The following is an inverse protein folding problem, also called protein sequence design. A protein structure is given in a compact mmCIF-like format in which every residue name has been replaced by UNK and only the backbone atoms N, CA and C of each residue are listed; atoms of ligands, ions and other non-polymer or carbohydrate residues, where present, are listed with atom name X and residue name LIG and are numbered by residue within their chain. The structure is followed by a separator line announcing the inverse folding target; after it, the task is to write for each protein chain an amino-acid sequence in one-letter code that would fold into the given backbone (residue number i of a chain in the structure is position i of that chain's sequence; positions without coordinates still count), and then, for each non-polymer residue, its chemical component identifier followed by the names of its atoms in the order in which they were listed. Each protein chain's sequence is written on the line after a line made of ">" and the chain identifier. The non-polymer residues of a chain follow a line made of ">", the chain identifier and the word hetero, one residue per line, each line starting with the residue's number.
data_IF_217349815712
#
_entry.id   IF_217349815712
#
_cell.length_a   1.000
_cell.length_b   1.000
_cell.length_c   1.000
_cell.angle_alpha   90.00
_cell.angle_beta   90.00
_cell.angle_gamma   90.00
#
_symmetry.space_group_name_H-M   'P 1'
#
loop_
_entity.id
_entity.type
_entity.pdbx_description
1 polymer ?
#
# COMPACT_ATOMS: atom_id res chain seq x y z
N UNK A 1 0.19 26.11 -30.05
CA UNK A 1 -0.75 26.25 -29.73
C UNK A 1 -1.80 26.03 -30.20
N UNK A 2 -2.30 24.73 -30.17
CA UNK A 2 -3.60 24.31 -30.49
C UNK A 2 -4.30 23.89 -28.86
N UNK A 3 -4.99 24.56 -28.53
CA UNK A 3 -5.54 23.85 -27.47
C UNK A 3 -7.01 22.53 -27.69
N UNK A 4 -6.47 21.10 -26.70
CA UNK A 4 -7.33 20.19 -27.19
C UNK A 4 -8.84 20.14 -26.45
N UNK A 5 -9.80 19.96 -26.94
CA UNK A 5 -11.22 20.13 -26.60
C UNK A 5 -11.25 19.32 -25.25
N UNK A 6 -11.61 19.63 -24.02
CA UNK A 6 -11.96 18.95 -22.86
C UNK A 6 -12.82 18.22 -22.85
N UNK A 7 -12.93 17.21 -23.30
CA UNK A 7 -13.92 16.14 -23.18
C UNK A 7 -15.55 16.16 -22.40
N UNK A 8 -16.71 16.40 -22.61
CA UNK A 8 -17.32 17.11 -21.57
C UNK A 8 -18.42 16.02 -21.13
N UNK A 9 -17.66 14.50 -20.78
CA UNK A 9 -18.10 12.79 -20.30
C UNK A 9 -17.16 13.12 -18.89
N UNK A 10 -16.36 13.87 -18.58
CA UNK A 10 -16.12 13.85 -17.44
C UNK A 10 -16.32 14.56 -15.94
N UNK A 11 -18.10 14.64 -16.47
CA UNK A 11 -18.65 15.39 -15.00
C UNK A 11 -19.45 14.07 -14.83
N UNK A 12 -18.82 14.04 -13.04
CA UNK A 12 -19.63 13.08 -12.04
C UNK A 12 -20.02 11.83 -12.29
N UNK A 13 -19.73 10.90 -12.38
CA UNK A 13 -19.85 9.58 -11.67
C UNK A 13 -19.93 9.70 -9.98
N UNK A 14 -20.97 10.08 -9.46
CA UNK A 14 -21.90 10.22 -8.32
C UNK A 14 -20.94 9.26 -7.32
N UNK A 15 -19.59 9.38 -6.68
CA UNK A 15 -19.01 9.09 -5.81
C UNK A 15 -19.66 7.79 -5.32
N UNK A 16 -21.22 7.82 -4.78
CA UNK A 16 -22.15 6.94 -4.74
C UNK A 16 -22.45 5.81 -5.55
N UNK A 17 -22.24 6.10 -6.97
CA UNK A 17 -22.23 4.69 -7.75
C UNK A 17 -20.72 4.17 -7.68
N UNK A 18 -19.65 4.69 -7.54
CA UNK A 18 -18.66 3.84 -7.48
C UNK A 18 -18.51 3.24 -6.31
N UNK A 19 -18.82 3.64 -5.35
CA UNK A 19 -18.78 2.88 -3.78
C UNK A 19 -19.92 1.77 -3.92
N UNK A 20 -21.21 1.94 -4.45
CA UNK A 20 -22.35 1.20 -4.18
C UNK A 20 -21.70 -0.22 -5.49
N UNK A 21 -21.44 0.05 -6.51
CA UNK A 21 -20.11 -1.04 -7.18
C UNK A 21 -19.03 -1.50 -6.74
N UNK A 22 -18.29 -1.02 -5.74
CA UNK A 22 -17.31 -1.74 -5.34
C UNK A 22 -17.83 -2.66 -4.01
N UNK A 23 -18.81 -2.24 -3.50
CA UNK A 23 -19.65 -2.58 -2.14
C UNK A 23 -20.30 -3.67 -2.96
N UNK A 24 -20.99 -3.98 -3.89
CA UNK A 24 -21.29 -5.15 -4.69
C UNK A 24 -20.66 -5.93 -5.00
N UNK A 25 -19.37 -5.73 -5.55
CA UNK A 25 -17.97 -6.36 -5.95
C UNK A 25 -17.49 -7.08 -4.66
N UNK A 26 -17.22 -6.65 -3.64
CA UNK A 26 -16.29 -6.91 -2.78
C UNK A 26 -17.35 -8.11 -1.44
N UNK A 27 -18.84 -7.52 -1.60
CA UNK A 27 -19.81 -8.51 -0.81
C UNK A 27 -19.85 -9.94 -1.81
N UNK A 28 -19.71 -10.15 -3.12
CA UNK A 28 -19.91 -11.35 -3.89
C UNK A 28 -18.88 -12.24 -3.74
N UNK A 29 -17.37 -11.20 -3.71
CA UNK A 29 -15.78 -12.27 -3.41
C UNK A 29 -16.42 -12.75 -1.79
N UNK A 30 -16.48 -11.92 -1.18
CA UNK A 30 -16.50 -12.48 0.75
C UNK A 30 -17.82 -13.78 0.86
N UNK A 31 -19.11 -13.26 0.14
CA UNK A 31 -20.04 -14.08 0.13
C UNK A 31 -19.50 -15.62 -0.26
N UNK A 32 -18.78 -15.86 -1.27
CA UNK A 32 -17.81 -16.67 -2.20
C UNK A 32 -17.29 -17.33 -1.11
N UNK A 33 -16.80 -16.91 -0.04
CA UNK A 33 -15.60 -17.66 0.39
C UNK A 33 -15.45 -18.40 1.72
N UNK A 34 -17.23 -18.21 2.05
CA UNK A 34 -17.49 -18.50 3.32
C UNK A 34 -18.38 -20.24 3.01
N UNK A 35 -17.93 -21.64 3.31
CA UNK A 35 -18.48 -22.78 2.88
C UNK A 35 -19.85 -22.73 2.98
N UNK A 36 -20.36 -23.48 2.12
CA UNK A 36 -21.83 -23.15 1.71
C UNK A 36 -22.57 -23.99 2.76
N UNK A 37 -22.25 -24.99 3.66
CA UNK A 37 -22.73 -25.67 4.62
C UNK A 37 -23.15 -24.51 6.10
N UNK A 38 -21.80 -23.64 6.09
CA UNK A 38 -21.96 -22.86 6.86
C UNK A 38 -23.00 -21.66 6.84
N UNK A 39 -23.96 -21.75 5.61
CA UNK A 39 -24.98 -20.66 5.60
C UNK A 39 -26.32 -20.82 6.95
N UNK A 40 -26.40 -20.08 7.21
CA UNK A 40 -28.20 -19.96 8.13
C UNK A 40 -29.34 -20.62 8.27
N UNK A 41 -29.51 -20.54 6.53
CA UNK A 41 -30.56 -21.15 6.01
C UNK A 41 -31.30 -22.54 6.38
N UNK A 42 -29.60 -23.15 6.43
CA UNK A 42 -29.21 -24.56 6.48
C UNK A 42 -29.44 -25.25 7.32
N UNK A 43 -28.82 -24.23 8.65
CA UNK A 43 -29.03 -24.63 10.06
C UNK A 43 -30.36 -24.39 10.37
N UNK A 44 -31.12 -23.47 10.07
CA UNK A 44 -32.50 -24.30 10.63
C UNK A 44 -33.36 -25.39 9.99
N UNK A 45 -33.09 -25.97 9.06
CA UNK A 45 -33.64 -27.19 8.28
C UNK A 45 -32.75 -28.09 9.48
N UNK A 46 -31.85 -28.22 9.78
CA UNK A 46 -30.70 -28.99 10.91
C UNK A 46 -30.90 -29.12 12.05
N UNK A 47 -31.18 -28.18 12.82
CA UNK A 47 -32.31 -27.76 13.88
C UNK A 47 -33.01 -29.18 14.53
N UNK A 48 -34.00 -29.03 13.70
CA UNK A 48 -34.75 -29.75 13.83
C UNK A 48 -34.76 -31.58 13.85
N UNK A 49 -34.54 -31.74 13.47
CA UNK A 49 -33.40 -33.52 13.73
C UNK A 49 -32.31 -33.53 14.72
N UNK A 50 -31.67 -32.58 14.92
CA UNK A 50 -30.43 -32.18 15.59
C UNK A 50 -30.83 -32.56 17.22
N UNK A 51 -32.04 -31.45 17.44
CA UNK A 51 -32.84 -31.43 18.68
C UNK A 51 -33.72 -32.26 18.57
N UNK A 52 -34.28 -33.27 17.52
CA UNK A 52 -35.13 -34.35 17.95
C UNK A 52 -34.15 -35.38 18.67
N UNK A 53 -32.92 -35.92 17.78
CA UNK A 53 -31.97 -36.51 18.01
C UNK A 53 -31.67 -36.49 20.03
N UNK A 54 -31.36 -35.35 20.26
CA UNK A 54 -30.93 -35.34 21.37
C UNK A 54 -31.78 -35.55 22.49
N UNK A 55 -33.26 -35.23 21.83
CA UNK A 55 -34.39 -35.45 22.57
C UNK A 55 -34.93 -36.87 23.06
N UNK A 56 -34.29 -38.08 22.20
CA UNK A 56 -34.95 -39.34 22.02
C UNK A 56 -33.43 -39.96 23.11
N UNK A 57 -32.39 -39.54 22.34
CA UNK A 57 -31.36 -40.04 23.66
C UNK A 57 -31.74 -39.60 24.79
N UNK A 58 -32.02 -38.65 25.31
CA UNK A 58 -32.82 -37.96 26.91
C UNK A 58 -33.31 -39.12 27.24
N UNK A 59 -34.37 -39.67 26.34
CA UNK A 59 -35.16 -40.28 26.67
C UNK A 59 -34.96 -41.41 26.64
N UNK A 60 -34.13 -42.46 26.21
CA UNK A 60 -33.52 -43.39 25.82
C UNK A 60 -33.02 -43.99 27.53
N UNK A 61 -31.89 -42.30 28.03
CA UNK A 61 -31.50 -42.46 29.11
C UNK A 61 -31.74 -42.61 30.15
N UNK A 62 -32.92 -41.98 30.24
CA UNK A 62 -33.92 -41.61 31.47
C UNK A 62 -34.91 -43.51 31.73
N UNK A 63 -35.00 -44.01 30.37
CA UNK A 63 -35.32 -45.07 30.81
C UNK A 63 -34.41 -46.25 30.90
N UNK A 64 -32.77 -45.95 30.72
CA UNK A 64 -32.07 -46.86 31.18
C UNK A 64 -31.59 -46.11 32.58
N UNK A 65 -31.36 -45.42 33.00
CA UNK A 65 -30.35 -44.57 33.88
C UNK A 65 -31.55 -44.73 34.91
N UNK A 66 -31.73 -44.82 36.03
CA UNK A 66 -32.72 -44.52 36.99
C UNK A 66 -32.78 -43.45 38.12
N UNK A 67 -31.59 -42.79 37.83
CA UNK A 67 -31.25 -41.23 38.66
C UNK A 67 -30.55 -40.32 37.64
N UNK A 68 -31.48 -39.54 36.53
CA UNK A 68 -30.94 -38.63 35.97
C UNK A 68 -31.54 -37.37 36.66
N UNK A 69 -30.59 -36.50 36.99
CA UNK A 69 -30.58 -35.19 37.57
C UNK A 69 -30.58 -33.68 36.50
N UNK A 70 -30.34 -34.09 35.54
CA UNK A 70 -30.70 -33.26 34.12
C UNK A 70 -30.91 -33.27 33.04
N UNK A 71 -31.99 -33.60 32.61
CA UNK A 71 -32.67 -34.28 31.33
C UNK A 71 -32.18 -33.37 30.25
N UNK A 72 -31.99 -32.04 30.24
CA UNK A 72 -31.50 -31.28 29.49
C UNK A 72 -30.43 -31.02 28.93
N UNK A 73 -29.15 -31.54 29.36
CA UNK A 73 -27.53 -31.64 29.42
C UNK A 73 -28.06 -31.69 27.58
N UNK A 74 -28.01 -33.02 26.98
CA UNK A 74 -28.28 -33.24 25.46
C UNK A 74 -28.85 -31.98 24.48
N UNK A 75 -29.86 -31.64 24.82
CA UNK A 75 -30.67 -30.30 24.39
C UNK A 75 -29.70 -29.38 24.24
N UNK A 76 -29.02 -28.64 25.50
CA UNK A 76 -27.87 -27.64 26.05
C UNK A 76 -26.70 -28.00 24.96
N UNK A 77 -26.23 -29.46 25.10
CA UNK A 77 -25.02 -29.13 23.92
C UNK A 77 -25.64 -28.89 22.46
N UNK A 78 -26.74 -29.46 21.92
CA UNK A 78 -27.00 -29.24 20.27
C UNK A 78 -27.34 -28.09 20.30
N UNK A 79 -28.12 -27.03 21.14
CA UNK A 79 -27.68 -25.47 21.18
C UNK A 79 -26.79 -24.72 20.98
N UNK A 80 -25.46 -25.42 21.65
CA UNK A 80 -23.84 -24.80 21.78
C UNK A 80 -23.69 -24.99 20.38
N UNK A 81 -23.61 -26.21 19.80
CA UNK A 81 -22.97 -26.89 18.28
C UNK A 81 -23.34 -26.38 17.49
N UNK A 82 -25.05 -25.73 17.55
CA UNK A 82 -25.54 -25.62 16.25
C UNK A 82 -25.04 -23.73 16.12
N UNK A 83 -25.21 -23.04 17.52
CA UNK A 83 -24.68 -21.84 17.84
C UNK A 83 -23.61 -21.79 16.92
N UNK A 84 -22.64 -22.41 17.50
CA UNK A 84 -20.88 -22.38 16.74
C UNK A 84 -20.97 -22.56 15.33
N UNK A 85 -21.71 -23.21 14.74
CA UNK A 85 -21.55 -23.46 13.18
C UNK A 85 -22.61 -22.73 12.77
N UNK A 86 -23.90 -22.47 12.63
CA UNK A 86 -24.65 -21.99 11.86
C UNK A 86 -25.19 -20.31 12.64
N UNK A 87 -24.70 -20.12 14.04
CA UNK A 87 -24.81 -18.20 14.36
C UNK A 87 -26.31 -18.65 15.05
N UNK A 88 -26.74 -17.31 15.18
CA UNK A 88 -27.78 -17.22 16.17
C UNK A 88 -29.33 -17.54 15.88
N UNK A 89 -30.07 -17.54 13.96
CA UNK A 89 -30.77 -17.79 13.95
C UNK A 89 -31.45 -19.66 14.28
N UNK A 90 -30.38 -19.95 14.04
CA UNK A 90 -30.85 -21.54 14.26
C UNK A 90 -30.88 -22.08 15.75
N UNK A 91 -29.85 -21.61 16.52
CA UNK A 91 -29.62 -21.84 17.81
C UNK A 91 -30.72 -21.25 18.52
N UNK A 92 -31.02 -20.33 18.24
CA UNK A 92 -32.71 -19.98 19.10
C UNK A 92 -33.79 -20.29 18.69
N UNK A 93 -34.02 -21.35 17.51
CA UNK A 93 -34.86 -21.81 16.96
C UNK A 93 -35.09 -23.17 17.78
N UNK A 94 -33.14 -23.69 17.86
CA UNK A 94 -32.99 -24.86 18.56
C UNK A 94 -33.53 -24.84 20.23
N UNK A 95 -32.79 -23.28 20.65
CA UNK A 95 -32.96 -23.11 22.31
C UNK A 95 -34.95 -23.43 22.18
N UNK A 96 -35.58 -22.80 21.59
CA UNK A 96 -37.08 -22.77 21.76
C UNK A 96 -37.51 -24.16 22.08
N UNK A 97 -37.45 -24.75 20.59
CA UNK A 97 -37.70 -26.70 20.28
C UNK A 97 -37.47 -27.53 21.39
N UNK A 98 -36.09 -27.30 21.79
CA UNK A 98 -35.76 -27.74 23.90
C UNK A 98 -36.69 -27.24 24.49
N UNK A 99 -36.58 -25.73 24.69
CA UNK A 99 -37.61 -25.31 25.99
C UNK A 99 -39.05 -26.32 26.12
N UNK A 100 -39.45 -26.30 24.89
CA UNK A 100 -41.22 -26.88 24.84
C UNK A 100 -40.78 -27.91 24.59
N UNK A 101 -39.85 -28.77 23.90
CA UNK A 101 -39.34 -30.66 24.63
C UNK A 101 -39.28 -30.58 26.03
N UNK A 102 -38.74 -30.08 26.86
CA UNK A 102 -38.48 -30.23 28.34
C UNK A 102 -39.91 -29.86 28.82
N UNK A 103 -40.80 -28.79 28.39
CA UNK A 103 -42.00 -28.60 29.30
C UNK A 103 -43.05 -29.83 28.62
N UNK A 104 -42.71 -30.14 27.90
CA UNK A 104 -44.32 -31.27 27.64
C UNK A 104 -43.37 -32.91 27.92
N UNK A 105 -42.57 -33.27 27.60
CA UNK A 105 -41.75 -34.42 27.96
C UNK A 105 -41.14 -34.59 29.68
N UNK A 106 -40.67 -33.86 30.06
CA UNK A 106 -40.18 -33.94 31.68
C UNK A 106 -40.70 -33.22 32.45
N UNK A 107 -41.45 -31.84 32.45
CA UNK A 107 -42.59 -31.61 33.47
C UNK A 107 -43.47 -32.11 33.63
N UNK A 108 -43.91 -32.55 34.31
CA UNK A 108 -45.04 -33.65 35.26
C UNK A 108 -46.14 -32.57 34.58
N UNK A 109 -47.16 -33.27 34.09
CA UNK A 109 -48.19 -31.83 33.79
C UNK A 109 -49.25 -32.51 34.48
N UNK A 110 -49.37 -32.21 35.52
CA UNK A 110 -50.41 -32.58 36.84
C UNK A 110 -52.00 -31.06 36.60
N UNK A 111 -51.94 -30.17 35.74
CA UNK A 111 -53.35 -29.56 35.98
C UNK A 111 -52.72 -28.36 36.67
N UNK A 112 -52.19 -27.94 37.21
CA UNK A 112 -51.51 -26.45 37.97
C UNK A 112 -50.55 -26.22 37.85
N UNK A 113 -50.22 -24.95 36.84
CA UNK A 113 -48.76 -24.28 36.91
C UNK A 113 -48.45 -24.11 38.43
N UNK A 114 -48.07 -24.63 39.14
CA UNK A 114 -46.96 -25.06 39.75
C UNK A 114 -45.58 -24.17 39.69
N UNK A 115 -45.52 -23.05 39.65
CA UNK A 115 -43.94 -22.23 39.76
C UNK A 115 -43.81 -22.34 40.92
N UNK A 116 -44.38 -22.97 41.95
CA UNK A 116 -43.86 -23.54 43.16
C UNK A 116 -42.50 -24.29 43.29
N UNK A 117 -42.58 -25.42 41.68
CA UNK A 117 -41.41 -26.17 42.26
C UNK A 117 -39.98 -25.64 41.80
N UNK A 118 -38.96 -25.86 42.73
CA UNK A 118 -37.45 -25.24 42.47
C UNK A 118 -37.02 -26.03 40.87
N UNK A 119 -37.50 -27.51 40.93
CA UNK A 119 -36.93 -28.26 39.67
C UNK A 119 -37.01 -28.16 37.97
N UNK A 120 -38.17 -27.06 38.69
CA UNK A 120 -38.42 -26.78 36.98
C UNK A 120 -37.56 -25.45 36.64
N UNK A 121 -37.83 -24.79 37.75
CA UNK A 121 -37.00 -23.65 37.09
C UNK A 121 -35.30 -23.88 37.14
N UNK A 122 -34.85 -24.75 37.80
CA UNK A 122 -33.28 -25.26 37.89
C UNK A 122 -33.02 -25.70 36.32
N UNK A 123 -34.06 -26.67 35.73
CA UNK A 123 -34.23 -27.16 34.30
C UNK A 123 -34.38 -25.79 33.56
N UNK A 124 -35.00 -24.64 33.12
CA UNK A 124 -35.11 -23.91 32.50
C UNK A 124 -33.97 -22.95 32.54
N UNK A 125 -33.20 -22.90 33.32
CA UNK A 125 -32.86 -21.81 33.61
C UNK A 125 -31.25 -21.24 32.52
N UNK A 126 -30.50 -22.82 32.58
CA UNK A 126 -29.51 -22.87 31.99
C UNK A 126 -29.70 -22.21 30.47
N UNK A 127 -31.05 -22.57 29.65
CA UNK A 127 -31.31 -22.83 28.36
C UNK A 127 -31.47 -21.46 28.13
N UNK A 128 -32.14 -20.42 29.21
CA UNK A 128 -31.85 -19.00 28.92
C UNK A 128 -30.49 -18.18 29.76
N UNK A 129 -29.29 -18.93 30.56
CA UNK A 129 -28.51 -18.76 29.85
C UNK A 129 -27.60 -18.78 29.20
N UNK A 130 -27.90 -19.83 27.79
CA UNK A 130 -26.82 -20.18 27.26
C UNK A 130 -27.67 -19.11 25.58
N UNK A 131 -28.79 -18.83 26.02
CA UNK A 131 -29.57 -18.49 25.44
C UNK A 131 -28.83 -17.09 24.77
N UNK A 132 -28.72 -16.43 26.07
CA UNK A 132 -28.30 -14.70 26.21
C UNK A 132 -26.48 -14.91 26.01
N UNK A 133 -26.06 -15.77 26.42
CA UNK A 133 -24.56 -16.18 25.81
C UNK A 133 -24.23 -16.10 24.45
N UNK A 134 -25.19 -17.18 23.68
CA UNK A 134 -25.00 -16.77 21.99
C UNK A 134 -25.48 -15.72 21.68
N UNK A 135 -26.63 -15.31 21.98
CA UNK A 135 -26.89 -13.69 21.32
C UNK A 135 -25.66 -12.59 21.80
N UNK A 136 -25.06 -12.56 22.57
CA UNK A 136 -23.71 -11.63 23.19
C UNK A 136 -22.60 -12.18 21.92
N UNK A 137 -22.24 -13.45 21.48
CA UNK A 137 -20.76 -13.80 21.19
C UNK A 137 -21.34 -13.68 19.62
N UNK A 138 -22.62 -13.85 19.47
CA UNK A 138 -22.97 -13.88 17.82
C UNK A 138 -22.38 -12.08 17.78
N UNK A 139 -23.72 -11.38 18.50
CA UNK A 139 -23.53 -10.02 18.20
C UNK A 139 -22.20 -9.08 17.87
N UNK A 140 -21.25 -9.47 19.00
CA UNK A 140 -19.87 -9.51 19.07
C UNK A 140 -19.37 -9.69 17.41
N UNK A 141 -19.26 -10.78 16.56
CA UNK A 141 -18.88 -11.44 15.68
C UNK A 141 -19.65 -10.86 14.72
N UNK A 142 -20.58 -10.31 14.76
CA UNK A 142 -21.77 -9.30 13.54
C UNK A 142 -20.85 -7.82 13.53
N UNK A 143 -20.41 -7.31 14.84
CA UNK A 143 -19.97 -6.34 14.85
C UNK A 143 -18.65 -6.05 14.40
N UNK A 144 -17.58 -7.43 14.81
CA UNK A 144 -16.45 -7.36 14.65
C UNK A 144 -16.49 -7.49 13.00
N UNK A 145 -17.23 -8.30 12.44
CA UNK A 145 -17.61 -8.36 10.69
C UNK A 145 -17.43 -7.20 10.04
N UNK A 146 -17.79 -6.67 10.73
CA UNK A 146 -18.42 -5.22 10.36
C UNK A 146 -17.27 -4.03 10.44
N UNK A 147 -17.17 -4.08 11.68
CA UNK A 147 -15.50 -3.12 11.41
C UNK A 147 -13.95 -3.69 10.80
N UNK A 148 -14.16 -5.17 10.33
CA UNK A 148 -13.25 -5.69 9.65
C UNK A 148 -13.39 -5.00 8.01
N UNK A 149 -14.20 -5.07 7.74
CA UNK A 149 -15.15 -4.80 6.16
C UNK A 149 -14.92 -2.89 6.19
N UNK A 150 -15.15 -2.64 7.01
CA UNK A 150 -15.08 -0.66 6.67
C UNK A 150 -13.57 -0.34 7.30
N UNK A 151 -12.55 -1.21 7.95
CA UNK A 151 -11.31 -1.04 7.46
C UNK A 151 -10.89 -1.34 6.25
N UNK A 152 -11.28 -2.38 5.69
CA UNK A 152 -10.89 -3.34 4.69
C UNK A 152 -10.90 -1.87 3.30
N UNK A 153 -12.33 -1.81 3.50
CA UNK A 153 -12.47 -0.83 2.33
C UNK A 153 -11.90 1.00 2.66
N UNK A 154 -11.67 1.50 3.90
CA UNK A 154 -10.93 2.63 4.31
C UNK A 154 -9.27 2.58 4.00
N UNK A 155 -8.73 1.01 3.67
CA UNK A 155 -7.59 0.61 3.34
C UNK A 155 -7.20 0.90 1.85
N UNK A 156 -8.13 0.16 1.12
CA UNK A 156 -8.36 0.12 0.09
C UNK A 156 -8.89 1.80 -0.42
N UNK A 157 -9.39 2.82 -0.10
CA UNK A 157 -9.42 4.03 -0.28
C UNK A 157 -7.97 5.03 -0.32
N UNK A 158 -7.58 4.22 0.59
CA UNK A 158 -6.19 5.19 1.07
C UNK A 158 -5.21 4.81 -0.19
N UNK A 159 -5.19 3.68 -0.32
CA UNK A 159 -4.01 2.36 -1.06
C UNK A 159 -4.40 3.34 -2.52
N UNK A 160 -5.96 3.14 -3.38
CA UNK A 160 -5.60 3.99 -4.40
C UNK A 160 -5.37 5.67 -3.95
N UNK A 161 -6.01 6.61 -2.94
CA UNK A 161 -5.41 7.86 -3.01
C UNK A 161 -3.93 7.84 -3.36
N UNK A 162 -2.72 6.26 -2.49
CA UNK A 162 -1.53 6.74 -2.86
C UNK A 162 -1.02 6.57 -3.96
N UNK A 163 -1.01 5.81 -4.99
CA UNK A 163 -1.34 5.97 -5.88
C UNK A 163 -1.54 6.61 -7.17
N UNK A 164 -2.65 7.16 -7.16
CA UNK A 164 -3.05 8.56 -8.04
C UNK A 164 -2.01 9.59 -7.41
N UNK A 165 -1.79 9.90 -5.88
CA UNK A 165 -0.14 10.93 -5.73
C UNK A 165 0.73 10.28 -6.36
N UNK A 166 0.82 9.19 -5.99
CA UNK A 166 2.66 8.94 -6.61
C UNK A 166 2.40 9.04 -8.07
N UNK A 167 1.75 8.63 -8.89
CA UNK A 167 1.44 8.80 -10.35
C UNK A 167 1.60 10.23 -10.76
N UNK A 168 1.09 11.00 -10.04
CA UNK A 168 1.06 12.40 -10.28
C UNK A 168 2.17 12.95 -9.87
N UNK A 169 3.11 12.38 -8.44
CA UNK A 169 4.39 12.94 -8.39
C UNK A 169 5.49 12.35 -9.55
N UNK A 170 5.22 11.23 -9.77
CA UNK A 170 5.89 10.60 -10.92
C UNK A 170 6.29 11.66 -12.25
N UNK A 171 4.80 12.01 -13.03
CA UNK A 171 4.33 13.03 -13.51
C UNK A 171 5.11 13.76 -13.96
N UNK A 172 5.16 14.69 -12.75
CA UNK A 172 5.80 15.84 -12.52
C UNK A 172 7.35 15.93 -12.34
N UNK A 173 7.89 15.04 -11.58
CA UNK A 173 9.33 14.63 -11.76
C UNK A 173 9.62 14.09 -13.50
N UNK A 174 9.06 13.92 -14.52
CA UNK A 174 9.60 13.35 -15.49
C UNK A 174 9.67 14.39 -16.44
N UNK A 175 8.31 15.29 -16.27
CA UNK A 175 8.55 16.79 -16.95
C UNK A 175 9.49 17.75 -16.65
N UNK A 176 10.05 17.82 -15.23
CA UNK A 176 10.61 18.27 -14.39
C UNK A 176 12.34 18.05 -15.32
N UNK A 177 12.59 16.63 -15.32
CA UNK A 177 13.60 16.07 -16.03
C UNK A 177 14.06 16.86 -17.35
N UNK A 178 12.62 16.43 -18.28
CA UNK A 178 12.51 16.70 -19.65
C UNK A 178 12.77 18.42 -19.81
N UNK A 179 12.15 19.04 -18.85
CA UNK A 179 12.33 20.44 -18.80
C UNK A 179 14.37 20.90 -18.30
N UNK A 180 14.90 20.38 -17.14
CA UNK A 180 16.16 20.20 -17.16
C UNK A 180 17.62 20.44 -18.36
N UNK A 181 16.69 18.95 -19.30
CA UNK A 181 16.97 18.44 -20.46
C UNK A 181 17.06 19.43 -21.21
N UNK A 182 15.82 19.49 -21.69
CA UNK A 182 16.00 21.07 -22.72
C UNK A 182 16.58 22.08 -22.49
N UNK A 183 16.07 22.58 -21.29
CA UNK A 183 16.81 23.77 -20.71
C UNK A 183 18.62 23.87 -21.26
N UNK A 184 19.35 22.96 -20.88
CA UNK A 184 20.58 22.84 -20.91
C UNK A 184 20.81 22.58 -22.00
N UNK A 185 20.34 22.01 -23.13
CA UNK A 185 20.78 22.34 -24.69
C UNK A 185 20.68 23.65 -25.22
N UNK A 186 19.26 23.84 -24.89
CA UNK A 186 19.13 25.22 -25.21
C UNK A 186 19.96 26.29 -24.84
N UNK A 187 20.54 26.38 -23.53
CA UNK A 187 21.30 26.83 -23.02
C UNK A 187 23.40 26.97 -23.80
N UNK A 188 23.49 25.25 -24.00
CA UNK A 188 24.86 24.96 -24.67
C UNK A 188 25.01 25.48 -25.56
N UNK A 189 24.19 25.96 -26.61
CA UNK A 189 24.44 26.80 -27.84
C UNK A 189 24.44 28.25 -27.60
N UNK A 190 23.64 29.25 -27.56
CA UNK A 190 24.33 30.44 -27.06
C UNK A 190 25.63 30.60 -25.83
N UNK A 191 25.92 29.67 -25.27
CA UNK A 191 27.34 29.98 -24.69
C UNK A 191 28.35 29.50 -25.53
N UNK A 192 28.27 28.34 -26.38
CA UNK A 192 29.00 27.75 -27.66
C UNK A 192 29.11 29.10 -28.28
N UNK A 193 28.28 29.98 -29.19
CA UNK A 193 28.41 31.02 -29.77
C UNK A 193 28.93 32.19 -29.27
N UNK A 194 28.94 32.38 -28.10
CA UNK A 194 29.38 33.56 -27.22
C UNK A 194 30.99 33.13 -26.95
N UNK A 195 31.28 32.27 -26.82
CA UNK A 195 32.85 31.67 -26.73
C UNK A 195 33.73 31.56 -28.26
N UNK A 196 32.85 30.99 -29.13
CA UNK A 196 33.82 31.10 -30.36
C UNK A 196 33.64 32.42 -31.33
N UNK A 197 32.82 33.53 -30.35
CA UNK A 197 33.03 34.37 -31.25
C UNK A 197 34.05 35.22 -30.33
N UNK A 198 34.27 35.20 -28.76
CA UNK A 198 35.01 35.49 -27.67
C UNK A 198 36.52 35.08 -28.39
N UNK A 199 36.87 34.01 -28.50
CA UNK A 199 37.92 33.29 -28.90
C UNK A 199 38.95 33.45 -30.54
N UNK A 200 37.71 33.52 -31.40
CA UNK A 200 37.95 34.38 -32.80
C UNK A 200 38.51 35.77 -32.49
N UNK A 201 37.92 36.75 -31.93
CA UNK A 201 38.08 37.49 -31.81
C UNK A 201 39.23 38.12 -30.96
N UNK A 202 39.73 37.29 -29.68
CA UNK A 202 41.21 37.20 -29.29
C UNK A 202 42.06 36.98 -29.90
N UNK A 203 42.19 35.88 -31.37
CA UNK A 203 42.55 34.95 -31.82
C UNK A 203 43.44 36.08 -32.77
N UNK A 204 42.40 37.04 -33.23
CA UNK A 204 42.36 37.72 -34.29
C UNK A 204 43.39 39.09 -34.12
N UNK A 205 43.06 39.42 -32.51
CA UNK A 205 43.92 40.92 -31.53
C UNK A 205 45.58 40.23 -31.21
N UNK A 206 45.66 38.57 -30.70
CA UNK A 206 46.42 38.24 -30.80
C UNK A 206 47.98 38.25 -31.84
N UNK A 207 47.42 38.39 -32.99
CA UNK A 207 48.12 38.28 -34.44
C UNK A 207 48.14 39.32 -35.01
N UNK A 208 48.35 40.58 -33.88
CA UNK A 208 48.72 41.89 -34.67
C UNK A 208 49.89 42.35 -33.84
N UNK A 209 50.83 43.09 -34.72
CA UNK A 209 52.26 42.97 -33.97
C UNK A 209 52.21 44.17 -32.88
N UNK A 210 51.72 45.13 -32.81
CA UNK A 210 51.29 46.05 -31.71
C UNK A 210 49.88 45.96 -31.75
N UNK A 211 49.56 46.43 -30.41
CA UNK A 211 48.15 46.22 -29.81
C UNK A 211 47.75 47.56 -29.22
N UNK A 212 47.20 48.55 -30.29
CA UNK A 212 46.55 50.09 -29.51
C UNK A 212 46.32 50.34 -28.38
N UNK A 213 46.34 50.86 -27.22
CA UNK A 213 46.54 50.53 -26.16
C UNK A 213 44.89 50.61 -25.77
N UNK A 214 43.87 51.05 -26.64
CA UNK A 214 42.61 51.64 -26.60
C UNK A 214 42.08 50.08 -26.82
N UNK A 215 42.69 48.67 -27.64
CA UNK A 215 41.98 47.78 -28.06
C UNK A 215 43.05 46.71 -26.35
N UNK A 216 43.51 47.27 -25.69
CA UNK A 216 43.98 46.27 -24.85
C UNK A 216 42.71 46.01 -23.61
N UNK A 217 41.98 46.84 -23.07
CA UNK A 217 40.65 46.83 -22.25
C UNK A 217 39.49 45.98 -22.87
N UNK A 218 39.98 46.03 -24.53
CA UNK A 218 39.03 44.72 -24.97
C UNK A 218 39.45 43.51 -25.33
N UNK A 219 40.48 43.32 -25.20
CA UNK A 219 41.40 41.71 -25.27
C UNK A 219 41.22 41.19 -23.43
N UNK A 220 41.30 42.12 -22.75
CA UNK A 220 41.13 41.41 -21.19
C UNK A 220 39.72 41.59 -21.50
N UNK A 221 38.71 42.22 -21.77
CA UNK A 221 37.16 41.83 -21.45
C UNK A 221 36.95 40.81 -22.46
N UNK A 222 37.30 40.82 -23.31
CA UNK A 222 37.23 39.65 -23.83
C UNK A 222 37.53 37.75 -23.45
N UNK A 223 38.85 38.33 -22.74
CA UNK A 223 39.46 37.16 -22.12
C UNK A 223 38.40 36.51 -20.89
N UNK A 224 37.74 37.94 -19.87
CA UNK A 224 37.02 37.14 -19.01
C UNK A 224 35.62 36.68 -19.56
N UNK A 225 34.95 37.41 -20.37
CA UNK A 225 34.07 36.42 -21.00
C UNK A 225 34.45 35.00 -21.75
N UNK A 226 35.28 34.69 -22.07
CA UNK A 226 35.90 33.26 -22.15
C UNK A 226 35.71 32.33 -20.94
N UNK A 227 36.34 33.05 -19.84
CA UNK A 227 36.62 32.70 -18.86
C UNK A 227 34.94 32.53 -18.14
N UNK A 228 33.73 33.07 -18.20
CA UNK A 228 32.92 32.80 -18.07
C UNK A 228 32.11 31.89 -18.25
N UNK A 229 32.12 31.97 -19.49
CA UNK A 229 31.24 31.21 -20.90
C UNK A 229 32.21 29.77 -20.40
N UNK A 230 33.09 29.61 -20.22
CA UNK A 230 33.45 28.37 -19.77
C UNK A 230 33.15 27.31 -17.99
N UNK A 231 33.38 28.57 -17.23
CA UNK A 231 32.72 28.18 -16.38
C UNK A 231 30.98 28.02 -16.37
N UNK A 232 30.21 28.83 -17.19
CA UNK A 232 28.68 28.89 -17.16
C UNK A 232 28.75 27.14 -17.79
N UNK A 233 29.37 26.80 -18.59
CA UNK A 233 29.16 25.58 -19.51
C UNK A 233 29.60 24.02 -18.81
N UNK A 234 30.39 24.65 -18.12
CA UNK A 234 30.49 23.25 -16.75
C UNK A 234 29.02 23.08 -15.64
N UNK A 235 28.48 24.34 -15.40
CA UNK A 235 27.52 24.44 -14.08
C UNK A 235 26.66 24.03 -15.01
N UNK A 236 26.05 23.86 -16.34
CA UNK A 236 25.35 23.63 -17.12
C UNK A 236 25.39 21.86 -17.06
N UNK A 237 26.82 21.19 -17.53
CA UNK A 237 27.25 19.85 -17.87
C UNK A 237 26.55 19.34 -16.36
N UNK A 238 27.14 20.17 -15.35
CA UNK A 238 26.98 19.29 -13.67
C UNK A 238 25.39 19.23 -13.50
N UNK A 239 24.44 20.19 -13.89
CA UNK A 239 22.96 20.34 -13.72
C UNK A 239 22.53 19.11 -14.61
N UNK A 240 23.01 18.99 -15.54
CA UNK A 240 22.98 17.94 -16.81
C UNK A 240 22.91 16.40 -15.96
N UNK A 241 24.31 16.10 -15.37
CA UNK A 241 24.61 14.89 -14.73
C UNK A 241 23.97 14.55 -13.77
N UNK A 242 23.74 15.76 -12.76
CA UNK A 242 22.74 15.55 -11.34
C UNK A 242 21.24 14.51 -11.60
N UNK A 243 20.71 15.85 -13.07
CA UNK A 243 19.25 15.30 -13.64
C UNK A 243 19.49 13.98 -14.00
N UNK A 244 20.59 13.68 -14.89
CA UNK A 244 20.13 12.11 -15.37
C UNK A 244 20.76 11.01 -14.33
N UNK A 245 21.53 11.16 -13.09
CA UNK A 245 21.95 10.53 -12.00
C UNK A 245 20.45 10.26 -11.42
N UNK A 246 20.08 11.20 -10.34
CA UNK A 246 18.47 11.09 -10.29
C UNK A 246 17.27 10.15 -11.01
N UNK A 247 17.73 10.57 -12.32
CA UNK A 247 16.60 9.69 -13.23
C UNK A 247 17.18 8.25 -13.20
N UNK A 248 18.10 7.62 -12.56
CA UNK A 248 18.76 6.48 -13.15
C UNK A 248 19.28 6.22 -14.39
N UNK A 249 19.30 7.24 -15.15
CA UNK A 249 19.81 6.88 -16.76
C UNK A 249 21.57 7.18 -17.01
N UNK A 250 21.75 7.53 -16.32
CA UNK A 250 23.39 7.31 -16.17
C UNK A 250 23.82 5.97 -16.65
N UNK A 251 25.09 5.88 -17.79
CA UNK A 251 25.11 4.20 -18.26
C UNK A 251 27.04 5.05 -17.61
N UNK A 252 27.69 4.14 -16.89
CA UNK A 252 28.89 4.15 -16.52
C UNK A 252 29.80 3.48 -17.79
N UNK A 253 30.66 3.80 -18.20
CA UNK A 253 31.16 2.74 -19.41
C UNK A 253 32.63 2.49 -18.31
N UNK A 254 32.19 1.18 -17.97
CA UNK A 254 33.47 0.63 -17.07
C UNK A 254 34.93 0.23 -17.65
N UNK A 255 35.87 0.37 -17.66
CA UNK A 255 36.94 0.45 -18.09
C UNK A 255 38.08 -0.05 -16.99
N UNK A 256 38.90 -1.07 -17.31
CA UNK A 256 39.86 -1.25 -16.60
C UNK A 256 41.05 0.36 -16.63
N UNK A 257 41.89 0.63 -15.75
CA UNK A 257 42.64 1.75 -15.73
C UNK A 257 43.77 1.77 -14.34
N UNK A 258 44.78 2.30 -14.66
CA UNK A 258 45.66 2.18 -13.67
C UNK A 258 45.20 3.80 -12.89
N UNK A 259 44.95 3.94 -11.60
CA UNK A 259 44.66 5.01 -10.54
C UNK A 259 45.78 5.82 -10.69
N UNK A 260 47.15 5.61 -11.19
CA UNK A 260 48.13 6.31 -10.47
C UNK A 260 47.91 7.31 -12.00
N UNK A 261 47.69 6.94 -13.13
CA UNK A 261 47.76 7.77 -14.50
C UNK A 261 46.95 8.30 -14.39
N UNK A 262 45.88 8.34 -13.80
CA UNK A 262 44.54 9.56 -13.85
C UNK A 262 45.29 10.21 -12.69
N UNK A 263 45.74 10.12 -10.87
CA UNK A 263 45.77 10.87 -10.56
C UNK A 263 46.87 11.88 -10.78
N UNK A 264 48.25 11.46 -12.13
CA UNK A 264 49.17 12.13 -12.50
C UNK A 264 48.45 13.29 -13.57
N UNK A 265 47.86 12.24 -14.45
CA UNK A 265 47.39 13.31 -15.36
C UNK A 265 46.45 14.52 -14.59
N UNK A 266 45.79 13.99 -13.34
CA UNK A 266 45.25 15.49 -12.64
C UNK A 266 45.92 16.31 -11.97
N UNK A 267 46.97 15.99 -11.60
CA UNK A 267 47.84 16.72 -10.61
C UNK A 267 48.60 18.01 -11.74
N UNK A 268 48.99 17.19 -13.04
CA UNK A 268 50.04 18.03 -14.35
C UNK A 268 48.94 18.90 -14.67
N UNK A 269 47.60 18.63 -15.08
CA UNK A 269 46.14 19.52 -15.58
C UNK A 269 46.42 21.19 -14.39
N UNK A 270 46.30 20.67 -13.05
CA UNK A 270 46.32 21.48 -12.17
C UNK A 270 47.76 22.99 -12.00
N UNK A 271 48.31 21.90 -12.46
CA UNK A 271 49.87 22.46 -12.22
C UNK A 271 50.13 23.67 -12.77
N UNK A 272 49.54 23.21 -14.66
CA UNK A 272 49.48 24.06 -15.55
C UNK A 272 49.03 25.13 -15.00
N UNK A 273 47.54 25.00 -14.92
CA UNK A 273 46.08 26.13 -14.67
C UNK A 273 46.76 27.09 -13.78
N UNK A 274 46.84 26.66 -12.88
CA UNK A 274 47.21 27.46 -11.56
C UNK A 274 48.28 27.54 -10.61
N UNK A 275 49.54 27.17 -11.18
CA UNK A 275 50.77 27.25 -10.64
C UNK A 275 51.47 26.78 -9.69
N UNK A 276 50.35 25.94 -8.86
CA UNK A 276 50.51 25.30 -7.31
C UNK A 276 51.53 24.60 -7.36
N UNK A 277 52.05 24.47 -6.31
CA UNK A 277 52.97 23.07 -5.97
C UNK A 277 52.04 21.93 -5.49
N UNK A 278 51.28 20.83 -6.39
CA UNK A 278 50.71 19.49 -5.48
C UNK A 278 51.94 18.63 -5.53
N UNK A 279 52.13 18.28 -4.05
CA UNK A 279 53.30 16.92 -4.09
C UNK A 279 52.10 15.46 -4.29
N UNK A 280 52.82 14.58 -5.11
CA UNK A 280 51.89 13.56 -5.24
C UNK A 280 52.34 12.55 -5.01
N UNK A 281 52.32 11.84 -3.84
CA UNK A 281 52.86 10.13 -3.24
C UNK A 281 52.05 9.22 -3.78
N UNK A 282 52.51 8.30 -4.57
CA UNK A 282 51.47 7.00 -5.50
C UNK A 282 52.47 5.83 -4.69
N UNK A 283 51.71 4.60 -5.05
CA UNK A 283 52.47 3.33 -4.56
C UNK A 283 53.07 2.61 -5.96
N UNK A 284 54.35 2.14 -5.83
CA UNK A 284 55.08 1.44 -6.76
C UNK A 284 54.63 0.51 -7.50
N UNK A 285 53.52 -0.43 -7.12
CA UNK A 285 52.55 -0.92 -7.86
C UNK A 285 52.06 -0.60 -8.04
N UNK A 286 50.68 -0.75 -9.38
CA UNK A 286 50.10 -0.43 -10.26
C UNK A 286 48.61 -0.76 -9.52
N UNK A 287 47.57 0.27 -9.62
CA UNK A 287 45.99 0.18 -8.44
C UNK A 287 45.20 0.20 -9.68
N UNK A 288 45.22 -1.37 -10.42
CA UNK A 288 44.16 -1.45 -11.03
C UNK A 288 43.04 -1.17 -10.99
N UNK A 289 41.95 -0.02 -11.40
CA UNK A 289 40.34 -0.10 -10.91
C UNK A 289 39.27 -0.31 -12.08
N UNK A 290 38.66 -0.73 -11.76
CA UNK A 290 37.08 -1.05 -12.92
C UNK A 290 36.15 -0.15 -12.20
N UNK A 291 36.17 1.49 -13.82
CA UNK A 291 35.30 2.37 -12.86
C UNK A 291 35.55 3.19 -14.24
N UNK A 292 34.45 4.14 -14.44
CA UNK A 292 33.86 4.87 -15.62
C UNK A 292 34.67 6.18 -15.18
#
# INVERSE_FOLDING_TARGET
>A
MRATPIDPKREGRPVVLVRLQQEAKLRRHYIAQVPRWCQPLIGYFLSFPFVAIALILTLLLKMTLTHFYFPGALMLLTIVLVAFIWGVGPALLSVFLSTLALDYFFIPSGEQLSLQSWDGVAQILPFFLIGIIVAIISGQREAARRRALFAELALKERADELEETNQELKEVNQVKDQFISMASHELKTPITTIRGQAEVTLRRLSRQKELPEELAGVSHALEQIDEQTLRLNALVDDLLDLSSIRAGKMKLRLSNFDLREVCQSAVEEQRLLTGRHIELEQPETPVMLNAD
#
